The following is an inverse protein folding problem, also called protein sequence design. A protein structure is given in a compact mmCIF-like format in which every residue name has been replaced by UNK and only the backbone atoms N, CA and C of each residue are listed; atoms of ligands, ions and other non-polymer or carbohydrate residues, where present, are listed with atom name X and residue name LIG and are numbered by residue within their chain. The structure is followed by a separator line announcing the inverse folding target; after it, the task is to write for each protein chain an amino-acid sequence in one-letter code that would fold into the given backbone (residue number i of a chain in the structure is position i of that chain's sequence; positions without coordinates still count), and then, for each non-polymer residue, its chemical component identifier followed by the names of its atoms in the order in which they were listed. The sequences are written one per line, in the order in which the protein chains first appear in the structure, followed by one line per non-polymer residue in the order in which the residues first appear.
data_IF_986495715463
#
_entry.id   IF_986495715463
#
_cell.length_a   1.000
_cell.length_b   1.000
_cell.length_c   1.000
_cell.angle_alpha   90.00
_cell.angle_beta   90.00
_cell.angle_gamma   90.00
#
_symmetry.space_group_name_H-M   'P 1'
#
loop_
_entity.id
_entity.type
_entity.pdbx_description
1 polymer ?
#
# COMPACT_ATOMS: atom_id res chain seq x y z
N UNK A 1 12.73 1.68 -16.47
CA UNK A 1 13.87 1.39 -15.71
C UNK A 1 13.94 -0.55 -16.34
N UNK A 2 15.28 -0.93 -16.29
CA UNK A 2 15.51 -2.46 -16.43
C UNK A 2 15.30 -2.90 -15.51
N UNK A 3 14.14 -4.20 -14.98
CA UNK A 3 13.85 -4.56 -14.17
C UNK A 3 14.94 -6.06 -13.91
N UNK A 4 15.96 -5.91 -13.67
CA UNK A 4 17.16 -7.29 -13.60
C UNK A 4 17.61 -7.10 -12.20
N UNK A 5 18.52 -8.52 -11.80
CA UNK A 5 18.88 -8.20 -10.70
C UNK A 5 20.22 -7.26 -10.31
N UNK A 6 20.08 -6.51 -8.99
CA UNK A 6 21.26 -6.17 -9.06
C UNK A 6 22.44 -6.18 -7.99
N UNK A 7 23.29 -5.89 -8.21
CA UNK A 7 24.83 -6.31 -8.00
C UNK A 7 25.47 -5.04 -7.12
N UNK A 8 25.11 -5.29 -5.64
CA UNK A 8 25.59 -3.81 -5.50
C UNK A 8 26.73 -4.59 -4.39
N UNK A 9 28.10 -3.76 -4.30
CA UNK A 9 28.89 -3.95 -3.28
C UNK A 9 28.55 -4.35 -2.24
N UNK A 10 28.80 -5.10 -1.32
CA UNK A 10 28.40 -5.18 0.27
C UNK A 10 26.88 -5.62 0.60
N UNK A 11 26.04 -5.57 -0.36
CA UNK A 11 25.12 -6.36 0.05
C UNK A 11 24.73 -7.67 -0.49
N UNK A 12 23.73 -8.51 0.21
CA UNK A 12 22.85 -9.14 -1.20
C UNK A 12 22.62 -8.59 -2.37
N UNK A 13 22.01 -9.82 -3.00
CA UNK A 13 21.53 -9.22 -4.55
C UNK A 13 20.33 -8.63 -3.79
N UNK A 14 19.89 -7.40 -5.45
CA UNK A 14 18.69 -6.86 -4.58
C UNK A 14 18.08 -7.75 -6.17
N UNK A 15 16.40 -7.99 -5.78
CA UNK A 15 15.95 -8.54 -7.12
C UNK A 15 14.50 -8.36 -6.83
N UNK A 16 13.63 -8.53 -7.75
CA UNK A 16 12.05 -8.86 -8.05
C UNK A 16 12.05 -9.97 -7.83
N UNK A 17 10.70 -10.58 -8.07
CA UNK A 17 10.35 -12.10 -7.78
C UNK A 17 10.65 -12.31 -9.62
N UNK A 18 10.57 -12.14 -10.02
CA UNK A 18 12.07 -12.47 -11.51
C UNK A 18 12.29 -11.54 -12.24
N UNK A 19 12.77 -11.91 -13.66
CA UNK A 19 13.21 -10.42 -14.02
C UNK A 19 12.11 -9.85 -15.18
N UNK A 20 12.10 -8.89 -15.18
CA UNK A 20 10.92 -8.41 -15.96
C UNK A 20 10.96 -7.75 -17.21
N UNK A 21 12.75 -7.39 -17.07
CA UNK A 21 13.28 -6.33 -18.39
C UNK A 21 13.03 -4.87 -18.36
N UNK A 22 12.85 -4.56 -19.25
CA UNK A 22 12.18 -2.66 -19.19
C UNK A 22 10.64 -2.76 -18.98
N UNK A 23 10.58 -2.19 -18.05
CA UNK A 23 9.13 -1.63 -17.63
C UNK A 23 8.87 -0.60 -17.36
N UNK A 24 7.52 -0.06 -17.54
CA UNK A 24 7.13 1.71 -17.04
C UNK A 24 6.79 1.35 -15.61
N UNK A 25 6.56 2.44 -15.38
CA UNK A 25 5.59 2.82 -13.31
C UNK A 25 4.25 2.01 -13.20
N UNK A 26 3.57 1.80 -14.67
CA UNK A 26 2.46 1.27 -14.16
C UNK A 26 2.65 -0.36 -14.15
N UNK A 27 3.36 -0.88 -15.09
CA UNK A 27 3.78 -2.05 -14.80
C UNK A 27 4.57 -2.30 -13.78
N UNK A 28 5.15 -2.00 -13.22
CA UNK A 28 5.96 -1.72 -12.05
C UNK A 28 4.85 -2.28 -10.59
N UNK A 29 4.05 -1.39 -10.89
CA UNK A 29 2.93 -2.24 -9.75
C UNK A 29 2.22 -3.08 -10.32
N UNK A 30 1.94 -3.29 -11.42
CA UNK A 30 1.23 -4.67 -11.70
C UNK A 30 2.36 -5.56 -11.80
N UNK A 31 3.59 -5.95 -11.47
CA UNK A 31 4.61 -6.88 -11.32
C UNK A 31 4.67 -6.86 -9.56
N UNK A 32 4.51 -5.64 -9.07
CA UNK A 32 5.11 -6.05 -7.79
C UNK A 32 6.72 -5.57 -7.66
N UNK A 33 7.53 -5.16 -8.65
CA UNK A 33 8.81 -4.86 -9.09
C UNK A 33 9.55 -3.84 -8.24
N UNK A 34 10.52 -4.66 -7.08
CA UNK A 34 11.31 -4.32 -5.95
C UNK A 34 12.63 -3.14 -7.06
N UNK A 35 12.98 -3.96 -8.12
CA UNK A 35 13.61 -2.87 -8.72
C UNK A 35 13.59 -1.92 -9.33
N UNK A 36 12.21 -1.64 -9.63
CA UNK A 36 12.32 -0.58 -9.86
C UNK A 36 12.31 0.66 -8.95
N UNK A 37 11.50 0.10 -7.61
CA UNK A 37 11.83 0.77 -6.36
C UNK A 37 12.82 0.89 -5.53
N UNK A 38 13.60 0.37 -5.67
CA UNK A 38 15.24 0.42 -5.52
C UNK A 38 15.59 1.77 -6.09
N UNK A 39 15.68 1.72 -7.56
CA UNK A 39 16.00 2.80 -8.73
C UNK A 39 15.29 3.90 -8.17
N UNK A 40 14.24 4.04 -7.82
CA UNK A 40 13.37 5.32 -7.23
C UNK A 40 14.05 5.71 -6.18
N UNK A 41 14.35 5.04 -5.04
CA UNK A 41 15.06 5.26 -3.77
C UNK A 41 16.54 6.07 -4.05
N UNK A 42 17.17 5.23 -4.96
CA UNK A 42 18.94 5.75 -5.40
C UNK A 42 18.67 6.98 -6.35
N UNK A 43 18.02 7.09 -7.23
CA UNK A 43 17.54 8.30 -7.91
C UNK A 43 17.24 9.57 -6.82
N UNK A 44 16.08 9.47 -6.03
CA UNK A 44 15.83 10.40 -4.93
C UNK A 44 17.03 10.21 -4.16
N UNK A 45 17.83 9.92 -3.84
CA UNK A 45 19.30 10.14 -3.33
C UNK A 45 20.20 10.70 -3.89
N UNK A 46 20.02 10.82 -4.88
CA UNK A 46 21.19 11.59 -6.21
C UNK A 46 22.01 10.92 -6.71
N UNK A 47 21.74 9.53 -6.29
CA UNK A 47 22.84 8.55 -7.07
C UNK A 47 22.78 7.65 -8.29
N UNK A 48 23.13 7.12 -8.48
CA UNK A 48 22.78 5.70 -9.83
C UNK A 48 23.21 4.58 -9.28
N UNK A 49 22.70 3.97 -10.17
CA UNK A 49 23.08 2.02 -9.48
C UNK A 49 24.50 2.15 -10.91
N UNK A 50 25.10 1.54 -10.17
CA UNK A 50 26.31 1.17 -11.03
C UNK A 50 26.50 -0.38 -10.73
N UNK A 51 26.70 -1.38 -11.74
CA UNK A 51 26.99 -2.64 -11.11
C UNK A 51 28.57 -2.96 -10.32
N UNK A 52 28.32 -4.12 -9.43
CA UNK A 52 29.38 -4.40 -8.34
C UNK A 52 29.89 -3.05 -7.81
N UNK A 53 29.47 -2.07 -7.82
CA UNK A 53 30.13 -0.77 -6.77
C UNK A 53 29.17 -0.43 -5.80
N UNK A 54 29.80 -0.04 -4.69
CA UNK A 54 28.75 0.86 -3.56
C UNK A 54 27.51 1.77 -4.12
N UNK A 55 26.52 1.89 -3.60
CA UNK A 55 25.38 3.15 -3.96
C UNK A 55 25.82 3.94 -4.22
N UNK A 56 26.94 4.49 -3.45
CA UNK A 56 27.61 5.65 -3.27
C UNK A 56 26.71 7.19 -2.49
N UNK A 57 26.16 6.66 -2.03
CA UNK A 57 25.06 7.53 -1.05
C UNK A 57 26.02 7.11 0.36
N UNK A 58 25.96 8.70 1.01
CA UNK A 58 26.83 9.04 2.42
C UNK A 58 26.34 9.14 3.27
N UNK A 59 25.24 10.06 3.20
CA UNK A 59 24.19 9.93 3.85
C UNK A 59 22.27 10.09 3.27
N UNK A 60 21.69 8.70 4.04
CA UNK A 60 20.43 8.73 3.34
C UNK A 60 19.30 9.20 4.32
N UNK A 61 20.05 9.91 5.54
CA UNK A 61 18.92 10.66 5.95
C UNK A 61 17.60 11.71 5.22
N UNK A 62 18.58 12.19 4.56
CA UNK A 62 17.46 13.36 3.44
C UNK A 62 16.91 12.36 2.70
N UNK A 63 16.82 11.55 2.31
CA UNK A 63 16.29 10.72 1.38
C UNK A 63 15.11 9.91 2.14
N UNK A 64 15.45 9.10 3.37
CA UNK A 64 14.25 8.94 4.28
C UNK A 64 13.11 9.79 4.78
N UNK A 65 13.88 10.88 4.85
CA UNK A 65 12.54 12.01 5.18
C UNK A 65 11.92 12.76 4.42
N UNK A 66 12.27 12.64 3.39
CA UNK A 66 11.94 13.75 1.76
C UNK A 66 10.82 12.21 1.19
N UNK A 67 10.91 10.44 1.50
CA UNK A 67 9.98 9.44 1.45
C UNK A 67 9.19 9.95 2.20
N UNK A 68 9.45 9.63 3.83
CA UNK A 68 8.05 10.34 4.68
C UNK A 68 7.69 11.10 4.36
N UNK A 69 7.93 12.15 3.92
CA UNK A 69 7.04 13.84 3.69
C UNK A 69 5.84 13.43 2.60
N UNK A 70 6.65 12.14 1.47
CA UNK A 70 5.52 11.93 0.35
C UNK A 70 4.19 10.92 0.84
N UNK A 71 4.76 10.05 1.88
CA UNK A 71 3.88 8.95 2.73
C UNK A 71 3.03 9.84 3.55
N UNK A 72 3.12 10.68 4.54
CA UNK A 72 2.76 11.20 5.61
C UNK A 72 1.44 12.52 4.72
N UNK A 73 1.49 12.87 3.35
CA UNK A 73 0.50 13.39 2.77
C UNK A 73 -0.76 11.92 2.71
N UNK A 74 -0.46 11.29 2.47
CA UNK A 74 -1.39 9.73 2.20
C UNK A 74 -1.68 9.44 3.82
N UNK A 75 -1.71 10.03 4.97
CA UNK A 75 -1.88 9.44 5.91
C UNK A 75 -0.90 8.45 6.98
N UNK A 76 0.18 8.08 6.18
CA UNK A 76 0.79 7.04 6.60
C UNK A 76 2.06 7.55 8.24
N UNK A 77 2.27 7.23 8.75
CA UNK A 77 3.56 7.12 9.79
C UNK A 77 2.73 8.61 11.03
N UNK A 78 1.67 9.03 10.90
CA UNK A 78 0.47 9.97 11.86
C UNK A 78 -0.75 9.28 12.01
N UNK A 79 -0.63 9.49 13.61
CA UNK A 79 -2.22 9.44 13.85
C UNK A 79 -3.69 9.57 12.93
N UNK A 80 -4.63 8.80 12.71
CA UNK A 80 -5.36 9.61 11.18
C UNK A 80 -6.55 10.71 12.12
N UNK A 81 -6.38 10.10 13.62
CA UNK A 81 -7.64 11.07 14.34
C UNK A 81 -9.10 9.97 13.83
N UNK A 82 -8.62 8.53 14.39
CA UNK A 82 -10.03 8.16 14.42
C UNK A 82 -10.59 8.71 15.73
N UNK A 83 -11.81 8.25 16.01
CA UNK A 83 -12.56 8.45 16.97
C UNK A 83 -12.14 7.57 18.04
N UNK A 84 -11.39 6.98 18.54
CA UNK A 84 -11.40 6.05 19.93
C UNK A 84 -10.52 6.32 20.07
N UNK A 85 -10.35 6.07 21.60
CA UNK A 85 -9.06 6.15 22.39
C UNK A 85 -7.62 5.11 22.05
N UNK A 86 -6.16 5.93 22.09
CA UNK A 86 -5.08 4.94 22.00
C UNK A 86 -4.99 4.55 20.48
N UNK A 87 -5.00 5.35 19.51
CA UNK A 87 -4.22 5.50 18.42
C UNK A 87 -2.93 5.22 18.63
N UNK A 88 -2.27 4.75 17.47
CA UNK A 88 -0.67 5.07 17.54
C UNK A 88 -0.41 5.03 15.79
N UNK A 89 0.85 5.93 16.06
CA UNK A 89 1.43 6.45 14.73
C UNK A 89 2.15 5.38 13.98
N UNK A 90 1.87 4.39 14.36
CA UNK A 90 3.34 3.14 13.78
C UNK A 90 4.58 3.12 14.34
N UNK A 91 5.14 2.72 13.49
CA UNK A 91 6.86 3.00 14.11
C UNK A 91 7.65 3.15 12.88
N UNK A 92 8.45 3.97 13.16
CA UNK A 92 9.58 4.79 12.32
C UNK A 92 10.81 4.37 12.17
N UNK A 93 11.33 3.68 11.37
CA UNK A 93 12.52 2.84 11.72
C UNK A 93 13.97 4.11 11.50
N UNK A 94 15.23 3.45 12.38
CA UNK A 94 16.03 4.59 12.46
C UNK A 94 17.70 4.09 12.01
N UNK A 95 18.16 4.72 10.51
CA UNK A 95 19.23 3.64 10.09
C UNK A 95 20.12 4.68 9.51
N UNK A 96 21.06 4.69 9.57
CA UNK A 96 22.07 5.80 8.64
C UNK A 96 22.62 4.83 8.06
N UNK A 97 22.61 3.24 7.36
CA UNK A 97 22.53 2.51 6.19
C UNK A 97 21.75 2.62 4.65
N UNK A 98 22.65 3.48 4.14
CA UNK A 98 21.97 3.51 2.70
C UNK A 98 21.39 1.89 1.90
N UNK A 99 22.08 0.64 1.97
CA UNK A 99 20.75 -0.41 2.45
C UNK A 99 19.70 -0.37 3.24
N UNK A 100 19.43 0.52 3.66
CA UNK A 100 18.11 0.34 4.37
C UNK A 100 17.19 1.16 3.70
N UNK A 101 17.32 2.14 2.96
CA UNK A 101 16.97 2.77 1.55
C UNK A 101 16.29 2.34 0.95
N UNK A 102 16.50 1.18 0.43
CA UNK A 102 16.24 0.09 -0.74
C UNK A 102 15.25 -0.36 -0.17
N UNK A 103 15.40 -1.18 1.40
CA UNK A 103 14.14 -1.74 2.22
C UNK A 103 12.91 -1.20 2.21
N UNK A 104 12.89 0.44 2.81
CA UNK A 104 12.57 1.36 2.96
C UNK A 104 11.41 1.57 1.92
N UNK A 105 11.71 1.61 0.75
CA UNK A 105 11.19 1.79 -0.89
C UNK A 105 10.44 1.04 -1.36
N UNK A 106 10.54 -0.72 -0.55
CA UNK A 106 9.42 -1.88 -0.85
C UNK A 106 8.57 -1.71 0.37
N UNK A 107 8.70 -1.05 1.39
CA UNK A 107 7.34 -1.01 2.50
C UNK A 107 8.23 -1.80 3.79
N UNK A 108 9.55 -2.48 3.66
CA UNK A 108 10.20 -3.47 4.27
C UNK A 108 10.92 -2.82 5.18
N UNK A 109 10.42 -1.28 6.20
CA UNK A 109 11.22 -0.58 6.93
C UNK A 109 10.57 0.34 8.20
N UNK A 110 9.50 0.86 8.29
CA UNK A 110 8.70 1.46 8.36
C UNK A 110 7.50 0.49 8.86
N UNK A 111 7.16 0.80 9.79
CA UNK A 111 5.45 0.11 10.43
C UNK A 111 4.48 0.83 10.13
N UNK A 112 3.51 0.54 9.04
CA UNK A 112 2.08 1.10 9.76
C UNK A 112 1.05 0.41 10.15
N UNK A 113 -0.04 1.04 10.60
CA UNK A 113 -1.24 0.83 11.24
C UNK A 113 -2.35 0.53 10.32
N UNK A 114 -2.71 -0.62 10.54
CA UNK A 114 -3.76 -1.25 9.45
C UNK A 114 -4.56 -0.16 8.96
N UNK A 115 -5.50 1.09 10.09
CA UNK A 115 -6.04 2.16 9.70
C UNK A 115 -5.47 3.23 9.05
N UNK A 116 -4.16 3.29 9.13
CA UNK A 116 -3.41 4.27 7.91
C UNK A 116 -3.37 3.39 7.01
N UNK A 117 -2.94 2.39 6.80
CA UNK A 117 -3.41 1.73 6.24
C UNK A 117 -4.40 1.93 4.67
N UNK A 118 -5.52 1.69 5.27
CA UNK A 118 -6.93 2.07 5.02
C UNK A 118 -7.30 3.74 4.75
N UNK A 119 -6.48 4.35 5.49
CA UNK A 119 -6.80 6.32 4.77
C UNK A 119 -5.49 6.10 3.67
N UNK A 120 -4.71 5.46 3.99
CA UNK A 120 -3.65 5.47 2.59
C UNK A 120 -4.70 5.34 1.41
N UNK A 121 -5.00 3.65 1.05
CA UNK A 121 -5.40 3.39 -0.14
C UNK A 121 -6.95 4.24 -0.49
N UNK A 122 -7.42 4.34 0.67
CA UNK A 122 -8.85 5.32 0.28
C UNK A 122 -8.64 6.66 -0.23
N UNK A 123 -7.57 7.42 0.56
CA UNK A 123 -6.48 8.70 -0.31
C UNK A 123 -6.87 8.16 -1.82
N UNK A 124 -5.91 7.19 -2.28
CA UNK A 124 -5.74 7.00 -3.68
C UNK A 124 -7.51 6.48 -4.77
N UNK A 125 -8.25 5.91 -4.16
CA UNK A 125 -9.54 5.97 -4.64
C UNK A 125 -9.85 7.01 -4.41
N UNK A 126 -10.13 8.14 -3.81
CA UNK A 126 -10.69 9.64 -3.33
C UNK A 126 -10.00 10.46 -4.32
N UNK A 127 -9.06 10.35 -5.28
CA UNK A 127 -8.23 11.18 -5.98
C UNK A 127 -7.42 12.05 -5.07
N UNK A 128 -7.17 11.33 -4.37
CA UNK A 128 -5.80 12.09 -3.24
C UNK A 128 -6.76 12.97 -1.91
N UNK A 129 -8.14 13.20 -1.62
CA UNK A 129 -8.58 13.72 -0.61
C UNK A 129 -8.45 12.90 0.70
N UNK A 130 -7.74 13.36 1.42
CA UNK A 130 -7.65 12.53 2.70
C UNK A 130 -8.93 13.17 3.73
N UNK A 131 -9.35 11.92 4.45
CA UNK A 131 -10.71 11.71 4.71
C UNK A 131 -9.74 11.66 6.04
N UNK A 132 -10.57 11.97 7.27
CA UNK A 132 -10.60 11.28 8.70
C UNK A 132 -11.61 10.13 8.77
N UNK A 133 -10.86 9.32 9.38
CA UNK A 133 -11.29 7.82 9.91
C UNK A 133 -12.33 8.17 10.71
N UNK A 134 -13.75 7.19 10.59
CA UNK A 134 -14.54 7.04 12.17
C UNK A 134 -15.16 5.60 12.10
N UNK A 135 -15.66 5.59 13.35
CA UNK A 135 -16.49 4.24 13.65
C UNK A 135 -17.88 5.06 13.70
N UNK A 136 -17.69 5.73 14.38
CA UNK A 136 -19.20 6.71 15.25
C UNK A 136 -19.68 6.69 13.68
N UNK A 137 -21.17 6.99 13.34
CA UNK A 137 -21.79 7.51 12.99
C UNK A 137 -22.57 8.29 12.62
N UNK A 138 -23.89 7.74 13.99
CA UNK A 138 -25.23 8.38 14.38
C UNK A 138 -25.62 7.85 15.92
N UNK A 139 -26.22 8.93 16.04
CA UNK A 139 -26.82 8.52 17.74
C UNK A 139 -28.60 8.74 17.24
N UNK A 140 -29.25 7.83 18.02
CA UNK A 140 -30.86 8.05 18.18
C UNK A 140 -31.31 8.46 19.39
N UNK A 141 -32.46 8.96 19.72
CA UNK A 141 -33.37 8.85 20.74
C UNK A 141 -33.54 7.38 21.23
N UNK A 142 -33.58 7.07 22.95
CA UNK A 142 -33.76 5.77 23.40
C UNK A 142 -34.62 5.21 22.46
N UNK A 143 -35.38 3.93 22.02
CA UNK A 143 -36.06 3.37 21.26
C UNK A 143 -37.28 4.40 20.33
N UNK A 144 -35.95 5.30 19.60
CA UNK A 144 -36.70 5.61 18.04
C UNK A 144 -35.75 5.84 17.19
N UNK A 145 -36.23 6.43 15.98
CA UNK A 145 -35.06 6.76 14.69
C UNK A 145 -35.13 7.90 14.80
N UNK A 146 -35.13 8.79 15.74
CA UNK A 146 -34.87 10.63 15.53
C UNK A 146 -32.88 10.65 15.75
N UNK A 147 -32.62 10.75 14.85
CA UNK A 147 -31.25 11.03 15.15
C UNK A 147 -30.85 12.46 15.78
N UNK A 148 -29.92 12.50 16.99
CA UNK A 148 -30.06 13.17 17.94
C UNK A 148 -28.79 13.87 17.71
N UNK A 149 -27.48 12.92 17.26
CA UNK A 149 -26.67 13.65 16.53
C UNK A 149 -25.86 12.41 15.36
N UNK A 150 -25.12 13.14 14.15
CA UNK A 150 -24.79 12.42 13.59
C UNK A 150 -23.37 12.94 12.81
N UNK A 151 -22.27 11.65 12.56
CA UNK A 151 -20.98 12.15 12.02
C UNK A 151 -21.37 12.97 10.53
N UNK A 152 -19.98 13.81 10.98
CA UNK A 152 -19.89 15.00 9.33
C UNK A 152 -18.87 14.34 9.14
N UNK A 153 -18.56 13.85 7.51
CA UNK A 153 -17.48 13.43 7.20
C UNK A 153 -16.40 14.54 7.19
N UNK A 154 -15.23 14.65 7.54
CA UNK A 154 -14.10 15.47 7.52
C UNK A 154 -13.05 14.97 6.70
N UNK A 155 -12.85 16.40 5.56
CA UNK A 155 -11.54 16.03 4.83
C UNK A 155 -10.39 16.87 5.51
N UNK A 156 -9.53 16.14 5.92
CA UNK A 156 -8.15 16.40 6.19
C UNK A 156 -7.38 17.20 5.52
N UNK A 157 -6.79 16.84 4.27
CA UNK A 157 -5.96 17.52 3.72
C UNK A 157 -6.17 16.94 2.23
N UNK A 158 -5.76 17.35 0.92
CA UNK A 158 -5.43 16.81 -0.29
C UNK A 158 -4.05 16.99 -0.04
N UNK A 159 -3.67 15.64 -0.93
CA UNK A 159 -2.40 15.66 -1.21
C UNK A 159 -1.80 16.95 -2.85
N UNK A 160 -0.79 17.62 -2.86
CA UNK A 160 -0.27 18.36 -3.64
C UNK A 160 0.61 17.41 -4.35
N UNK A 161 0.51 18.38 -5.66
CA UNK A 161 1.06 17.99 -7.07
C UNK A 161 0.20 17.50 -7.96
N UNK A 162 0.86 16.82 -9.48
CA UNK A 162 0.26 16.69 -11.11
C UNK A 162 -0.71 15.42 -10.25
N UNK A 163 -2.22 15.42 -10.35
CA UNK A 163 -2.29 14.62 -9.94
C UNK A 163 -2.81 13.15 -10.89
N UNK A 164 -2.51 13.44 -11.90
CA UNK A 164 -1.83 12.64 -13.23
C UNK A 164 -0.92 11.98 -12.97
N UNK A 165 -0.40 11.63 -11.69
CA UNK A 165 0.51 11.03 -11.06
C UNK A 165 -0.14 9.67 -10.66
N UNK A 166 -0.94 10.22 -9.90
CA UNK A 166 -2.02 9.59 -9.14
C UNK A 166 -3.06 8.29 -9.81
N UNK A 167 -3.89 9.28 -10.83
CA UNK A 167 -4.24 8.49 -11.88
C UNK A 167 -3.37 6.93 -12.48
N UNK A 168 -2.11 7.24 -12.57
CA UNK A 168 -0.62 6.25 -12.85
C UNK A 168 -1.11 5.39 -11.90
N UNK A 169 -0.60 5.24 -10.31
CA UNK A 169 -1.23 4.88 -9.50
C UNK A 169 -2.33 4.38 -9.49
N UNK A 170 -3.09 4.36 -9.87
CA UNK A 170 -5.12 3.98 -9.79
C UNK A 170 -4.93 2.89 -11.35
N UNK A 171 -4.15 3.20 -12.32
CA UNK A 171 -3.92 2.55 -13.02
C UNK A 171 -3.22 1.31 -13.05
N UNK A 172 -2.23 1.19 -12.12
CA UNK A 172 -1.03 0.50 -12.01
C UNK A 172 -1.78 -0.45 -10.75
N UNK A 173 -2.55 0.04 -9.50
CA UNK A 173 -3.20 -0.86 -9.21
C UNK A 173 -4.34 -1.62 -9.70
N UNK A 174 -5.09 -1.08 -11.37
CA UNK A 174 -5.84 -2.13 -11.58
C UNK A 174 -5.10 -3.10 -12.34
N UNK A 175 -4.14 -2.82 -12.57
CA UNK A 175 -3.40 -3.79 -13.50
C UNK A 175 -2.86 -5.25 -12.75
N UNK A 176 -2.73 -4.49 -11.68
CA UNK A 176 -1.86 -5.66 -10.60
C UNK A 176 -3.00 -6.59 -10.61
N UNK A 177 -4.42 -6.38 -10.52
CA UNK A 177 -5.33 -7.32 -10.07
C UNK A 177 -5.70 -8.04 -11.37
N UNK A 178 -6.36 -7.23 -12.57
CA UNK A 178 -6.43 -7.67 -14.15
C UNK A 178 -5.30 -8.37 -14.74
N UNK A 179 -4.01 -8.45 -14.81
CA UNK A 179 -3.14 -8.72 -15.70
C UNK A 179 -1.75 -9.66 -14.54
N UNK A 180 -1.50 -9.05 -13.52
CA UNK A 180 -0.94 -8.51 -12.60
C UNK A 180 -0.64 -9.95 -11.78
N UNK A 181 0.30 -9.45 -10.33
CA UNK A 181 0.45 -10.06 -9.62
C UNK A 181 -0.45 -10.65 -8.19
N UNK A 182 -1.71 -9.61 -8.26
CA UNK A 182 -3.17 -9.51 -7.67
C UNK A 182 -3.64 -10.56 -8.14
N UNK A 183 -3.90 -10.83 -9.08
CA UNK A 183 -4.96 -11.66 -10.21
C UNK A 183 -5.57 -12.97 -9.47
N UNK A 184 -5.05 -13.13 -8.13
CA UNK A 184 -5.85 -14.72 -7.75
C UNK A 184 -6.86 -14.46 -7.20
N UNK A 185 -7.47 -13.23 -7.21
CA UNK A 185 -8.85 -12.63 -6.22
C UNK A 185 -9.92 -13.12 -7.77
N UNK A 186 -10.31 -13.93 -7.54
CA UNK A 186 -11.41 -14.73 -9.00
C UNK A 186 -12.57 -13.30 -9.70
N UNK A 187 -13.09 -12.91 -8.37
CA UNK A 187 -14.32 -11.74 -8.43
C UNK A 187 -13.78 -10.49 -8.97
N UNK A 188 -12.35 -10.32 -8.51
CA UNK A 188 -11.91 -8.89 -8.85
C UNK A 188 -11.70 -8.31 -10.37
N UNK A 189 -12.67 -9.19 -11.29
CA UNK A 189 -12.19 -8.68 -12.37
C UNK A 189 -14.01 -8.23 -12.88
N UNK A 190 -14.93 -8.57 -12.24
CA UNK A 190 -16.19 -8.13 -12.53
C UNK A 190 -16.97 -6.98 -12.13
N UNK A 191 -16.41 -7.04 -11.13
CA UNK A 191 -16.79 -5.78 -10.21
C UNK A 191 -15.49 -4.33 -10.25
N UNK A 192 -14.47 -4.60 -10.80
CA UNK A 192 -13.48 -3.60 -11.31
C UNK A 192 -12.71 -3.41 -10.19
N UNK A 193 -12.04 -4.29 -9.03
CA UNK A 193 -11.39 -3.90 -8.38
C UNK A 193 -9.73 -3.41 -8.71
N UNK A 194 -9.40 -2.68 -7.91
CA UNK A 194 -8.02 -2.26 -7.99
C UNK A 194 -7.45 -2.31 -6.52
N UNK A 195 -6.43 -3.11 -6.73
CA UNK A 195 -5.29 -3.23 -5.43
C UNK A 195 -3.71 -3.63 -5.44
N UNK A 196 -3.36 -3.73 -4.04
CA UNK A 196 -1.77 -4.13 -4.69
C UNK A 196 -1.47 -5.16 -3.38
N UNK A 197 -1.12 -6.35 -3.39
CA UNK A 197 -0.71 -7.27 -2.48
C UNK A 197 0.67 -6.62 -1.72
N UNK A 198 1.19 -7.29 -1.02
CA UNK A 198 2.24 -6.90 0.16
C UNK A 198 2.51 -8.75 0.47
N UNK A 199 4.04 -8.49 0.59
CA UNK A 199 4.46 -9.56 1.13
C UNK A 199 5.83 -9.59 2.10
N UNK A 200 5.17 -9.04 3.59
CA UNK A 200 6.77 -8.80 3.90
C UNK A 200 7.20 -9.66 5.06
N UNK A 201 8.70 -9.76 5.14
CA UNK A 201 9.48 -10.96 5.81
C UNK A 201 9.62 -10.21 7.60
N UNK A 202 9.32 -10.91 8.33
CA UNK A 202 9.25 -10.28 9.83
C UNK A 202 9.83 -11.32 10.76
N UNK A 203 11.03 -11.36 10.66
CA UNK A 203 11.75 -12.57 11.17
C UNK A 203 12.07 -13.99 10.75
N UNK A 204 11.37 -14.88 11.10
CA UNK A 204 11.17 -16.09 10.20
C UNK A 204 9.60 -16.42 9.94
N UNK A 205 9.19 -15.45 10.01
CA UNK A 205 7.81 -15.21 9.41
C UNK A 205 7.48 -14.31 8.17
N UNK A 206 6.15 -14.33 7.91
CA UNK A 206 5.86 -13.83 7.03
C UNK A 206 4.82 -12.88 6.79
N UNK A 207 4.08 -11.87 6.52
CA UNK A 207 3.24 -11.14 6.74
C UNK A 207 2.64 -11.11 5.52
N UNK A 208 1.66 -11.00 5.11
CA UNK A 208 0.72 -11.08 3.83
C UNK A 208 -0.01 -9.91 3.90
N UNK A 209 -0.42 -8.72 2.95
CA UNK A 209 -1.39 -7.97 2.80
C UNK A 209 -1.97 -7.62 1.42
N UNK A 210 -3.47 -7.44 1.54
CA UNK A 210 -3.71 -7.47 0.27
C UNK A 210 -4.76 -5.41 0.60
N UNK A 211 -4.58 -4.36 -0.51
CA UNK A 211 -5.41 -2.99 0.03
C UNK A 211 -5.82 -2.95 -1.38
N UNK A 212 -6.96 -2.14 -1.46
CA UNK A 212 -7.58 -1.93 -2.53
C UNK A 212 -8.95 -1.31 -2.10
N UNK A 213 -9.41 -0.89 -3.56
CA UNK A 213 -11.07 -0.34 -3.77
C UNK A 213 -11.93 -0.80 -4.76
N UNK A 214 -12.99 -0.68 -4.66
CA UNK A 214 -14.13 -1.13 -5.77
C UNK A 214 -15.07 0.03 -5.55
N UNK A 215 -16.03 -0.24 -6.63
CA UNK A 215 -15.42 -0.67 -8.23
C UNK A 215 -14.19 0.28 -8.59
N UNK A 216 -13.42 0.37 -9.74
CA UNK A 216 -12.76 0.88 -9.86
C UNK A 216 -12.92 2.40 -10.64
N UNK A 217 -14.28 2.58 -11.24
CA UNK A 217 -14.38 3.37 -11.75
C UNK A 217 -14.83 4.58 -11.03
N UNK A 218 -15.75 3.98 -10.16
CA UNK A 218 -16.58 4.83 -8.77
C UNK A 218 -16.51 4.06 -7.54
N UNK A 219 -15.47 4.30 -6.74
CA UNK A 219 -14.91 3.76 -5.77
C UNK A 219 -16.13 3.56 -4.64
N UNK A 220 -16.33 2.59 -4.48
CA UNK A 220 -17.75 2.91 -3.00
C UNK A 220 -17.09 2.11 -1.50
N UNK A 221 -16.08 1.11 -1.92
CA UNK A 221 -15.65 0.30 -0.74
C UNK A 221 -13.95 0.81 -1.20
N UNK A 222 -13.38 1.21 0.05
CA UNK A 222 -12.02 1.11 0.46
C UNK A 222 -11.51 -0.16 1.15
N UNK A 223 -10.31 -1.04 1.43
CA UNK A 223 -10.68 -2.81 2.40
C UNK A 223 -8.97 -2.46 2.69
N UNK A 224 -8.42 -3.00 3.17
CA UNK A 224 -7.07 -3.04 3.73
C UNK A 224 -7.18 -4.08 4.21
N UNK A 225 -6.67 -5.40 4.02
CA UNK A 225 -6.23 -7.16 4.62
C UNK A 225 -5.00 -7.15 5.20
N UNK A 226 -4.66 -7.00 6.05
CA UNK A 226 -3.26 -7.41 6.56
C UNK A 226 -3.45 -8.83 7.56
N UNK A 227 -2.54 -9.75 6.98
CA UNK A 227 -2.44 -11.62 7.86
C UNK A 227 -0.86 -11.41 8.48
N UNK A 228 -0.77 -10.85 9.78
CA UNK A 228 0.72 -10.84 10.13
C UNK A 228 0.86 -12.03 10.66
N UNK A 229 2.21 -12.88 10.91
CA UNK A 229 3.28 -13.75 11.17
C UNK A 229 2.15 -14.81 10.98
N UNK A 230 1.65 -15.11 9.32
CA UNK A 230 1.70 -16.09 8.53
C UNK A 230 2.72 -16.98 8.72
N UNK A 231 2.99 -18.21 9.41
CA UNK A 231 3.88 -19.17 9.81
C UNK A 231 4.32 -19.96 8.32
N UNK A 232 5.53 -19.91 8.31
CA UNK A 232 6.23 -20.60 7.18
C UNK A 232 5.63 -22.29 7.51
N UNK A 233 5.10 -22.34 6.85
CA UNK A 233 4.99 -24.29 6.48
C UNK A 233 4.99 -24.38 4.78
N UNK A 234 5.40 -23.50 4.10
CA UNK A 234 6.28 -24.03 3.00
C UNK A 234 5.01 -24.52 1.73
N UNK A 235 3.71 -23.84 2.08
CA UNK A 235 2.30 -24.03 1.64
C UNK A 235 2.18 -22.58 0.90
N UNK A 236 1.60 -22.45 -0.06
CA UNK A 236 1.13 -20.97 -1.41
C UNK A 236 0.12 -20.73 -0.60
N UNK A 237 -0.39 -21.28 0.02
CA UNK A 237 -2.14 -21.23 0.72
C UNK A 237 -1.99 -19.77 1.95
N UNK A 238 -0.53 -19.26 2.36
CA UNK A 238 -1.34 -18.00 3.41
C UNK A 238 -0.44 -16.47 2.55
N UNK A 239 0.06 -17.13 1.01
CA UNK A 239 0.11 -15.31 0.04
C UNK A 239 -1.14 -15.48 -0.13
N UNK A 240 -2.32 -16.23 -0.48
CA UNK A 240 -3.90 -15.87 -0.73
C UNK A 240 -4.80 -15.63 -0.03
N UNK A 241 -4.26 -15.76 1.54
CA UNK A 241 -5.21 -15.23 2.45
C UNK A 241 -6.10 -14.14 2.26
N UNK A 242 -5.69 -12.97 2.55
CA UNK A 242 -5.70 -11.92 1.51
C UNK A 242 -6.55 -11.34 0.84
N UNK A 243 -5.99 -12.05 -0.24
CA UNK A 243 -6.84 -11.88 -1.57
C UNK A 243 -8.00 -12.93 -1.36
N UNK A 244 -8.06 -14.11 -2.02
CA UNK A 244 -9.20 -15.58 -1.85
C UNK A 244 -9.65 -15.67 -0.91
N UNK A 245 -9.49 -15.63 0.33
CA UNK A 245 -10.10 -15.95 1.53
C UNK A 245 -10.55 -15.49 2.21
N UNK A 246 -10.36 -13.47 2.24
CA UNK A 246 -10.85 -12.84 2.67
C UNK A 246 -11.74 -12.41 2.18
N UNK A 247 -10.62 -11.24 1.48
CA UNK A 247 -11.36 -9.90 0.82
C UNK A 247 -12.35 -10.84 -0.20
N UNK A 248 -12.09 -11.77 -1.11
CA UNK A 248 -12.64 -12.80 -1.84
C UNK A 248 -14.26 -12.58 -1.49
N UNK A 249 -14.92 -13.07 -0.43
CA UNK A 249 -15.83 -13.59 -0.18
C UNK A 249 -16.65 -12.27 0.35
N UNK A 250 -15.49 -11.51 0.52
CA UNK A 250 -16.01 -10.10 1.24
C UNK A 250 -16.76 -8.95 0.58
N UNK A 251 -15.87 -8.70 -0.63
CA UNK A 251 -16.39 -8.06 -1.84
C UNK A 251 -17.67 -8.67 -2.21
N UNK A 252 -17.86 -9.96 -2.58
CA UNK A 252 -18.41 -10.83 -3.58
C UNK A 252 -20.01 -10.26 -2.80
N UNK A 253 -19.65 -10.76 -1.30
CA UNK A 253 -21.05 -9.86 -0.25
C UNK A 253 -21.42 -9.03 0.06
N UNK A 254 -20.47 -7.79 -0.40
CA UNK A 254 -20.70 -6.31 -0.04
C UNK A 254 -21.55 -6.21 -1.15
N UNK A 255 -21.31 -6.12 -2.95
CA UNK A 255 -21.99 -5.42 -3.85
C UNK A 255 -23.55 -6.99 -3.95
N UNK A 256 -23.44 -8.14 -3.21
CA UNK A 256 -24.98 -8.61 -3.60
C UNK A 256 -25.88 -8.08 -2.30
N UNK A 257 -24.93 -7.37 -1.47
CA UNK A 257 -26.05 -6.22 -0.54
C UNK A 257 -26.35 -5.52 -0.71
N UNK A 258 -25.52 -4.65 -1.48
CA UNK A 258 -25.52 -3.37 -2.01
C UNK A 258 -25.73 -2.98 -3.52
N UNK A 259 -26.24 -4.02 -4.45
CA UNK A 259 -26.20 -3.73 -5.71
C UNK A 259 -26.09 -2.61 -6.56
N UNK A 260 -26.56 -1.28 -6.19
CA UNK A 260 -26.56 -0.35 -6.87
C UNK A 260 -25.07 0.54 -6.05
N UNK A 261 -24.49 0.02 -6.00
CA UNK A 261 -23.04 0.74 -5.15
C UNK A 261 -22.15 0.48 -6.30
#
# INVERSE_FOLDING_TARGET
INDAPMYIAGTPVKASYRNYGPINDIESLEVSSNVYMFNIAIRLAGSEYVPYQSLGITDPAPTFELMRSYYSMFGLGNVTGLDVPGEVGGYVGFSTEAGKLLDFAIGQYDMYTPIQILQYVSTIANDGKVMRPHLFSYATEVNSTNVVYSYSNEQVSTISGDLTYLERVQQGFRACVTSGNCGSAAYSRDEGVAGKTGTAEVGDSISTAFIGYAPYEEPKMSFACIAPTSSDTGNNLQANVCTTEVMGPVLEKYFELYPDD
#
